data_IF_775755310368
#
_entry.id   IF_775755310368
#
_cell.length_a   1.000
_cell.length_b   1.000
_cell.length_c   1.000
_cell.angle_alpha   90.00
_cell.angle_beta   90.00
_cell.angle_gamma   90.00
#
_symmetry.space_group_name_H-M   'P 1'
#
loop_
_entity.id
_entity.type
_entity.pdbx_description
1 polymer ?
#
# COMPACT_ATOMS: atom_id res chain seq x y z
N UNK A 1 -2.32 21.82 -19.81
CA UNK A 1 -2.11 20.71 -19.53
C UNK A 1 -2.92 20.64 -17.78
N UNK A 2 -3.78 20.71 -17.56
CA UNK A 2 -4.66 21.07 -16.38
C UNK A 2 -4.24 19.43 -15.56
N UNK A 3 -2.97 18.77 -14.35
CA UNK A 3 -3.24 17.77 -13.71
C UNK A 3 -4.00 18.16 -13.19
N UNK A 4 -5.29 17.46 -12.98
CA UNK A 4 -6.35 18.10 -11.71
C UNK A 4 -6.04 17.29 -10.27
N UNK A 5 -5.32 18.35 -9.67
CA UNK A 5 -5.14 17.24 -8.22
C UNK A 5 -5.70 16.42 -7.42
N UNK A 6 -6.89 16.14 -8.01
CA UNK A 6 -7.97 15.64 -7.25
C UNK A 6 -7.85 14.01 -7.09
N UNK A 7 -6.69 13.43 -7.86
CA UNK A 7 -6.38 11.91 -7.85
C UNK A 7 -4.75 11.50 -7.11
N UNK A 8 -4.53 12.42 -6.57
CA UNK A 8 -2.91 12.60 -5.77
C UNK A 8 -2.71 11.34 -4.66
N UNK A 9 -4.50 11.06 -3.94
CA UNK A 9 -4.35 9.98 -2.96
C UNK A 9 -5.15 8.76 -3.25
N UNK A 10 -4.73 7.81 -3.04
CA UNK A 10 -5.15 6.67 -2.96
C UNK A 10 -5.01 5.77 -1.52
N UNK A 11 -6.45 5.37 -1.29
CA UNK A 11 -6.67 4.37 -0.18
C UNK A 11 -5.59 3.62 -0.31
N UNK A 12 -5.14 2.73 0.71
CA UNK A 12 -4.77 1.26 0.60
C UNK A 12 -5.51 0.28 0.12
N UNK A 13 -6.55 0.06 -0.04
CA UNK A 13 -7.32 -0.59 -0.54
C UNK A 13 -7.50 -0.55 -2.55
N UNK A 14 -7.44 0.92 -2.45
CA UNK A 14 -7.38 1.30 -4.33
C UNK A 14 -5.64 1.02 -4.56
N UNK A 15 -4.71 1.65 -3.52
CA UNK A 15 -3.67 1.27 -4.18
C UNK A 15 -3.33 -0.09 -4.53
N UNK A 16 -4.31 -1.10 -3.94
CA UNK A 16 -3.87 -2.66 -3.85
C UNK A 16 -4.16 -3.22 -5.07
N UNK A 17 -5.63 -2.63 -5.46
CA UNK A 17 -6.19 -2.76 -6.72
C UNK A 17 -5.20 -2.56 -8.22
N UNK A 18 -3.99 -1.54 -7.86
CA UNK A 18 -2.96 -1.17 -8.41
C UNK A 18 -1.91 -2.30 -8.74
N UNK A 19 -1.74 -2.80 -7.69
CA UNK A 19 -0.55 -4.03 -7.75
C UNK A 19 -0.71 -5.05 -8.15
N UNK A 20 0.31 -5.44 -9.39
CA UNK A 20 0.26 -6.88 -10.06
C UNK A 20 0.68 -7.83 -9.02
N UNK A 21 -0.66 -8.43 -8.36
CA UNK A 21 -0.63 -9.39 -7.23
C UNK A 21 -1.67 -10.84 -7.40
N UNK A 22 -1.64 -11.62 -6.94
CA UNK A 22 -2.26 -12.50 -7.01
C UNK A 22 -3.89 -12.65 -6.22
N UNK A 23 -4.22 -11.41 -5.37
CA UNK A 23 -5.14 -11.21 -5.13
C UNK A 23 -4.50 -9.63 -4.07
N UNK A 24 -6.77 -9.25 -4.22
CA UNK A 24 -6.08 -7.91 -3.62
C UNK A 24 -5.90 -7.80 -2.14
N UNK A 25 -6.19 -9.00 -1.27
CA UNK A 25 -5.34 -9.04 -0.26
C UNK A 25 -4.21 -9.25 0.30
N UNK A 26 -3.41 -9.96 -0.78
CA UNK A 26 -1.83 -10.36 -1.08
C UNK A 26 -1.30 -8.63 -1.25
N UNK A 27 -1.99 -8.06 -2.20
CA UNK A 27 -1.95 -6.53 -1.99
C UNK A 27 -1.58 -5.87 -1.18
N UNK A 28 -3.02 -5.81 -0.23
CA UNK A 28 -2.93 -4.98 0.85
C UNK A 28 -1.83 -5.18 1.61
N UNK A 29 -2.05 -6.58 2.18
CA UNK A 29 -0.80 -6.83 3.28
C UNK A 29 0.80 -6.45 2.59
N UNK A 30 0.84 -6.99 1.38
CA UNK A 30 2.10 -6.34 1.19
C UNK A 30 2.72 -4.94 1.53
N UNK A 31 1.03 -4.03 0.87
CA UNK A 31 1.48 -2.03 1.23
C UNK A 31 1.45 -2.21 2.60
N UNK A 32 0.43 -3.07 3.30
CA UNK A 32 0.61 -2.49 4.76
C UNK A 32 1.91 -3.07 5.59
N UNK A 33 2.80 -3.98 5.15
CA UNK A 33 4.39 -4.20 5.37
C UNK A 33 5.12 -3.21 5.13
N UNK A 34 4.81 -2.35 4.03
CA UNK A 34 5.75 -1.88 3.31
C UNK A 34 5.72 -0.14 4.57
N UNK A 35 4.45 -0.30 4.68
CA UNK A 35 3.86 0.70 5.98
C UNK A 35 4.57 0.45 6.80
N UNK A 36 4.06 -0.15 8.01
CA UNK A 36 4.68 -0.71 8.63
C UNK A 36 6.28 -0.75 9.21
N UNK A 37 6.90 -1.28 7.80
CA UNK A 37 8.24 -0.90 7.76
C UNK A 37 9.15 0.43 7.75
N UNK A 38 8.26 1.54 7.39
CA UNK A 38 8.57 2.48 6.59
C UNK A 38 8.96 2.73 5.39
N UNK A 39 9.17 1.70 4.90
CA UNK A 39 8.91 1.94 3.17
C UNK A 39 8.73 2.55 2.31
N UNK A 40 6.78 2.74 2.89
CA UNK A 40 6.17 3.41 2.26
C UNK A 40 5.26 4.81 3.28
N UNK A 41 5.43 5.39 2.54
CA UNK A 41 4.94 6.86 3.38
C UNK A 41 3.62 6.81 3.14
N UNK A 42 2.59 6.33 4.32
CA UNK A 42 1.03 6.52 4.41
C UNK A 42 0.55 7.45 5.79
N UNK A 43 -0.48 8.14 5.41
CA UNK A 43 -1.01 8.96 6.72
C UNK A 43 -1.69 7.37 7.20
N UNK A 44 -1.29 6.51 7.93
CA UNK A 44 -2.10 5.55 8.90
C UNK A 44 -3.27 6.19 9.42
N UNK A 45 -4.63 5.24 9.08
CA UNK A 45 -5.64 5.37 10.21
C UNK A 45 -5.63 4.16 10.66
N UNK A 46 -5.80 3.86 12.01
CA UNK A 46 -5.85 2.14 12.63
C UNK A 46 -6.96 2.23 13.39
N UNK A 47 -7.73 0.82 13.54
CA UNK A 47 -8.76 0.78 14.50
C UNK A 47 -8.57 0.76 15.59
N UNK A 48 -9.31 1.43 16.86
CA UNK A 48 -9.19 1.69 18.09
C UNK A 48 -9.19 -0.11 18.54
N UNK A 49 -10.35 -0.92 18.00
CA UNK A 49 -10.85 -2.32 18.44
C UNK A 49 -10.47 -3.13 17.62
N UNK A 50 -10.11 -4.24 17.85
CA UNK A 50 -9.54 -5.00 17.26
C UNK A 50 -10.83 -5.86 16.69
N UNK A 51 -10.78 -5.55 15.13
CA UNK A 51 -12.07 -6.29 14.79
C UNK A 51 -11.67 -7.70 14.45
N UNK A 52 -12.59 -8.57 15.05
CA UNK A 52 -12.53 -10.00 14.35
C UNK A 52 -12.90 -10.33 13.13
N UNK A 53 -13.49 -9.60 11.86
CA UNK A 53 -13.81 -10.03 11.06
C UNK A 53 -13.22 -10.20 9.93
N UNK A 54 -12.01 -11.44 10.08
CA UNK A 54 -11.82 -11.32 8.30
C UNK A 54 -10.79 -10.70 7.52
N UNK A 55 -9.39 -11.21 7.20
CA UNK A 55 -8.82 -10.26 6.63
C UNK A 55 -7.83 -8.87 7.14
N UNK A 56 -7.34 -9.47 8.32
CA UNK A 56 -6.68 -8.55 9.08
C UNK A 56 -5.42 -8.01 8.75
N UNK A 57 -5.54 -6.22 8.49
CA UNK A 57 -3.80 -5.99 8.04
C UNK A 57 -3.32 -5.89 9.28
N UNK A 58 -1.59 -6.18 9.15
CA UNK A 58 -1.14 -5.92 10.48
C UNK A 58 -0.74 -4.31 11.11
N UNK A 59 -1.45 -4.82 12.45
CA UNK A 59 -0.98 -3.06 12.92
C UNK A 59 -2.65 -2.75 12.75
N UNK A 60 -3.75 -3.35 12.61
CA UNK A 60 -5.26 -3.26 12.39
C UNK A 60 -5.26 -1.78 11.33
N UNK A 61 -4.44 -1.89 10.79
CA UNK A 61 -4.60 -0.65 9.59
C UNK A 61 -6.59 -0.46 9.04
N UNK A 62 -7.00 0.12 8.80
CA UNK A 62 -7.94 0.67 8.13
C UNK A 62 -7.84 0.99 6.60
N UNK A 63 -7.70 -0.18 5.62
CA UNK A 63 -7.34 -0.13 4.42
C UNK A 63 -8.26 0.67 3.43
N UNK A 64 -9.49 1.37 4.46
CA UNK A 64 -10.18 2.38 2.99
C UNK A 64 -9.68 3.89 3.69
N UNK A 65 -9.44 3.88 5.37
CA UNK A 65 -9.31 5.31 5.65
C UNK A 65 -7.71 5.55 5.76
N UNK A 66 -6.64 4.37 5.60
CA UNK A 66 -5.41 4.84 5.46
C UNK A 66 -5.09 5.32 3.95
N UNK A 67 -4.40 6.45 3.75
CA UNK A 67 -4.28 6.98 2.25
C UNK A 67 -2.72 6.96 2.08
N UNK A 68 -2.57 7.02 0.97
CA UNK A 68 -1.04 6.72 0.23
C UNK A 68 -0.81 8.27 -0.81
N UNK A 69 -0.15 9.23 -0.84
CA UNK A 69 0.14 10.47 -1.71
C UNK A 69 0.54 8.76 -3.16
N UNK A 70 0.19 9.13 -4.08
CA UNK A 70 -0.11 8.36 -5.55
C UNK A 70 1.93 8.95 -5.69
N UNK A 71 2.79 9.71 -5.57
CA UNK A 71 4.07 10.15 -5.50
C UNK A 71 4.83 9.40 -4.86
N UNK A 72 4.33 9.04 -3.57
CA UNK A 72 4.64 8.12 -2.61
C UNK A 72 4.85 6.58 -3.42
N UNK A 73 3.55 6.18 -3.77
CA UNK A 73 3.24 4.73 -4.10
C UNK A 73 3.65 4.38 -5.72
N UNK A 74 4.36 5.60 -6.22
CA UNK A 74 4.95 5.28 -7.21
C UNK A 74 6.31 5.10 -7.37
N UNK A 75 6.91 6.10 -6.38
CA UNK A 75 8.57 5.75 -5.81
C UNK A 75 8.26 4.17 -5.46
N UNK A 76 7.52 4.31 -4.39
CA UNK A 76 7.84 2.88 -3.54
C UNK A 76 7.54 1.35 -4.55
N UNK A 77 6.65 1.49 -5.72
CA UNK A 77 6.57 0.32 -6.69
C UNK A 77 8.08 0.72 -7.66
N UNK A 78 8.65 1.57 -7.91
CA UNK A 78 9.89 2.09 -8.85
C UNK A 78 10.89 1.16 -7.95
N UNK A 79 10.99 1.28 -6.75
CA UNK A 79 11.78 0.58 -5.90
C UNK A 79 11.91 -0.54 -5.61
N UNK A 80 10.67 -1.34 -5.81
CA UNK A 80 9.99 -2.58 -5.39
C UNK A 80 10.73 -3.24 -6.54
N UNK A 81 10.47 -3.06 -7.73
CA UNK A 81 10.75 -3.11 -9.31
C UNK A 81 12.32 -3.73 -9.30
N UNK A 82 13.09 -2.72 -8.57
CA UNK A 82 14.56 -2.61 -8.53
C UNK A 82 14.98 -3.82 -7.32
N UNK A 83 14.52 -4.08 -6.28
CA UNK A 83 14.48 -5.08 -5.34
C UNK A 83 14.76 -6.42 -5.79
N UNK A 84 13.74 -6.24 -6.76
CA UNK A 84 13.16 -7.84 -7.52
C UNK A 84 14.17 -7.96 -8.85
N UNK A 85 14.89 -7.06 -9.23
CA UNK A 85 15.94 -7.20 -10.47
C UNK A 85 16.81 -7.59 -9.65
N UNK A 86 17.37 -7.48 -8.54
CA UNK A 86 18.82 -7.14 -7.68
C UNK A 86 18.42 -8.71 -6.91
N UNK A 87 17.40 -9.57 -6.51
CA UNK A 87 17.03 -10.39 -6.21
C UNK A 87 17.27 -11.70 -7.17
N UNK A 88 17.41 -11.83 -8.20
CA UNK A 88 17.49 -12.83 -9.16
C UNK A 88 19.35 -13.28 -9.45
N UNK A 89 19.91 -13.95 -8.39
CA UNK A 89 21.19 -14.73 -8.82
C UNK A 89 20.92 -15.52 -10.00
N UNK A 90 21.85 -15.47 -11.16
CA UNK A 90 21.63 -16.42 -12.09
C UNK A 90 22.02 -17.72 -11.39
#
# INVERSE_FOLDING_TARGET
METTPENSRLTLHEAARLLPAPSIHDAELELAHAIEDGRLHANVKRWATEQWESGLLPGNINRLETWIERSDFEAWMAARQSAAAEAKPG
#
